data_IF_421192587326
#
_entry.id   IF_421192587326
#
_cell.length_a   1.000
_cell.length_b   1.000
_cell.length_c   1.000
_cell.angle_alpha   90.00
_cell.angle_beta   90.00
_cell.angle_gamma   90.00
#
_symmetry.space_group_name_H-M   'P 1'
#
loop_
_entity.id
_entity.type
_entity.pdbx_description
1 polymer ?
#
# COMPACT_ATOMS: atom_id res chain seq x y z
N UNK A 1 -26.43 -16.38 0.58
CA UNK A 1 -26.71 -14.96 1.16
C UNK A 1 -25.38 -14.39 0.25
N UNK A 2 -25.50 -13.75 -0.73
CA UNK A 2 -24.69 -13.47 -2.09
C UNK A 2 -23.88 -12.24 -1.22
N UNK A 3 -22.95 -12.15 -0.84
CA UNK A 3 -21.98 -11.51 -0.63
C UNK A 3 -21.50 -10.48 -2.17
N UNK A 4 -21.93 -9.48 -2.02
CA UNK A 4 -21.82 -7.97 -2.57
C UNK A 4 -20.44 -8.11 -3.10
N UNK A 5 -20.12 -8.33 -4.28
CA UNK A 5 -18.22 -7.69 -4.60
C UNK A 5 -18.65 -6.72 -5.44
N UNK A 6 -19.33 -5.06 -4.15
CA UNK A 6 -19.17 -3.85 -4.70
C UNK A 6 -17.93 -3.26 -4.36
N UNK A 7 -16.96 -3.54 -4.39
CA UNK A 7 -15.78 -2.67 -4.18
C UNK A 7 -15.11 -2.15 -5.06
N UNK A 8 -15.48 -2.31 -6.28
CA UNK A 8 -14.99 -1.95 -8.05
C UNK A 8 -15.08 -0.61 -8.35
N UNK A 9 -15.82 0.53 -7.74
CA UNK A 9 -17.02 1.25 -8.43
C UNK A 9 -15.87 2.24 -7.42
N UNK A 10 -15.02 2.31 -6.43
CA UNK A 10 -13.63 3.15 -6.07
C UNK A 10 -12.41 2.97 -6.90
N UNK A 11 -12.46 3.62 -7.76
CA UNK A 11 -11.34 4.39 -8.42
C UNK A 11 -9.74 3.79 -8.32
N UNK A 12 -9.45 2.48 -8.28
CA UNK A 12 -8.01 1.76 -8.07
C UNK A 12 -7.16 2.51 -8.65
N UNK A 13 -7.03 3.40 -8.01
CA UNK A 13 -5.96 4.80 -8.70
C UNK A 13 -4.54 5.21 -8.05
N UNK A 14 -4.37 4.46 -6.77
CA UNK A 14 -3.47 4.86 -6.04
C UNK A 14 -2.59 3.31 -6.22
N UNK A 15 -1.48 2.68 -6.74
CA UNK A 15 -0.65 2.11 -6.59
C UNK A 15 0.02 2.18 -5.62
N UNK A 16 -0.70 1.06 -4.38
CA UNK A 16 0.24 1.07 -2.78
C UNK A 16 1.06 -0.16 -2.58
N UNK A 17 1.69 0.06 -1.97
CA UNK A 17 2.89 -1.34 -1.48
C UNK A 17 2.27 -1.36 0.08
N UNK A 18 1.44 -2.16 0.28
CA UNK A 18 0.80 -2.51 1.58
C UNK A 18 2.32 -3.01 2.47
N UNK A 19 2.12 -2.77 4.01
CA UNK A 19 2.81 -3.52 5.24
C UNK A 19 1.93 -4.27 5.91
N UNK A 20 2.20 -4.96 6.47
CA UNK A 20 2.11 -6.04 7.26
C UNK A 20 0.73 -4.89 8.57
N UNK A 21 1.52 -4.11 9.32
CA UNK A 21 0.66 -2.94 9.98
C UNK A 21 -1.00 -2.21 9.60
N UNK A 22 -0.42 -2.41 7.63
CA UNK A 22 -1.85 -1.97 7.16
C UNK A 22 -2.43 -3.09 6.91
N UNK A 23 -1.70 -4.27 6.32
CA UNK A 23 -2.58 -6.02 6.50
C UNK A 23 -3.57 -5.39 7.79
N UNK A 24 -3.09 -5.32 8.83
CA UNK A 24 -4.09 -5.74 10.34
C UNK A 24 -5.08 -4.70 10.66
N UNK A 25 -4.88 -3.34 10.17
CA UNK A 25 -5.26 -2.24 10.45
C UNK A 25 -6.74 -2.05 9.70
N UNK A 26 -6.55 -2.93 8.07
CA UNK A 26 -7.77 -2.66 7.33
C UNK A 26 -8.32 -4.13 7.22
N UNK A 27 -7.73 -5.26 8.07
CA UNK A 27 -8.55 -6.53 8.77
C UNK A 27 -9.60 -5.89 9.80
N UNK A 28 -8.76 -5.08 10.70
CA UNK A 28 -9.89 -4.41 11.85
C UNK A 28 -10.74 -3.25 11.32
N UNK A 29 -10.50 -3.06 10.30
CA UNK A 29 -12.02 -1.89 9.32
C UNK A 29 -12.62 -2.67 8.93
N UNK A 30 -12.39 -4.26 8.84
CA UNK A 30 -14.00 -5.13 7.92
C UNK A 30 -12.98 -5.42 6.55
N UNK A 31 -11.87 -4.78 6.20
CA UNK A 31 -11.41 -5.46 4.47
C UNK A 31 -10.52 -6.04 4.88
N UNK A 32 -9.88 -7.43 4.75
CA UNK A 32 -8.94 -8.32 5.04
C UNK A 32 -8.99 -8.32 3.86
N UNK A 33 -7.39 -8.04 3.15
CA UNK A 33 -6.87 -8.56 1.96
C UNK A 33 -5.85 -9.33 2.09
N UNK A 34 -5.84 -10.14 2.90
CA UNK A 34 -5.33 -11.38 2.98
C UNK A 34 -5.73 -12.52 2.41
N UNK A 35 -7.18 -12.36 2.96
CA UNK A 35 -7.79 -13.09 1.77
C UNK A 35 -7.81 -13.36 0.17
N UNK A 36 -7.09 -12.18 -0.58
CA UNK A 36 -6.46 -12.06 -1.83
C UNK A 36 -4.89 -12.34 -2.06
N UNK A 37 -4.54 -13.11 -0.49
CA UNK A 37 -3.17 -13.28 -0.56
C UNK A 37 -2.18 -12.30 -0.51
N UNK A 38 -2.70 -11.09 0.06
CA UNK A 38 -1.54 -10.27 0.24
C UNK A 38 -0.66 -10.77 1.14
N UNK A 39 0.81 -9.92 1.39
CA UNK A 39 1.86 -10.00 2.74
C UNK A 39 1.92 -8.59 2.62
N UNK A 40 3.00 -8.45 3.84
CA UNK A 40 3.85 -6.94 3.48
C UNK A 40 4.94 -6.55 2.38
N UNK A 41 4.79 -5.83 2.23
CA UNK A 41 5.63 -5.84 0.82
C UNK A 41 5.07 -5.71 -0.27
N UNK A 42 4.05 -6.60 -0.34
CA UNK A 42 2.99 -6.83 -1.77
C UNK A 42 2.42 -5.20 -2.31
N UNK A 43 2.88 -5.43 -3.68
CA UNK A 43 2.36 -4.38 -4.64
C UNK A 43 0.86 -4.57 -4.88
N UNK A 44 -0.02 -3.50 -4.49
CA UNK A 44 -1.39 -3.53 -4.63
C UNK A 44 -2.03 -2.28 -5.43
N UNK A 45 -2.93 -2.39 -6.42
CA UNK A 45 -3.88 -1.09 -6.31
C UNK A 45 -5.25 -0.84 -5.53
N UNK A 46 -4.89 -0.21 -4.66
CA UNK A 46 -5.38 0.60 -3.74
C UNK A 46 -7.04 1.25 -3.82
N UNK A 47 -7.87 1.53 -3.50
CA UNK A 47 -8.93 2.71 -3.80
C UNK A 47 -8.26 3.85 -3.40
N UNK A 48 -8.09 4.96 -3.43
CA UNK A 48 -8.01 6.26 -3.28
C UNK A 48 -8.65 6.53 -1.46
N UNK A 49 -9.84 6.65 -1.15
CA UNK A 49 -10.42 6.39 -0.21
C UNK A 49 -9.79 5.56 0.97
N UNK A 50 -9.91 4.42 0.93
CA UNK A 50 -8.62 3.46 1.77
C UNK A 50 -7.55 3.81 2.01
N UNK A 51 -6.76 3.86 0.69
CA UNK A 51 -5.85 4.56 1.58
C UNK A 51 -5.58 5.88 2.56
N UNK A 52 -6.48 6.60 1.77
CA UNK A 52 -7.12 7.98 2.58
C UNK A 52 -7.18 8.24 4.06
N UNK A 53 -8.24 6.58 4.14
CA UNK A 53 -8.67 6.30 5.68
C UNK A 53 -7.36 5.96 6.75
N UNK A 54 -6.46 5.27 5.90
CA UNK A 54 -5.32 4.55 6.84
C UNK A 54 -4.37 6.05 6.93
N UNK A 55 -4.30 6.88 6.17
CA UNK A 55 -3.72 8.28 6.21
C UNK A 55 -4.26 9.38 7.42
N UNK A 56 -5.67 8.98 7.41
CA UNK A 56 -6.62 9.90 8.42
C UNK A 56 -6.26 9.28 9.90
N UNK A 57 -6.39 8.10 9.94
CA UNK A 57 -6.15 7.28 11.27
C UNK A 57 -4.52 7.39 11.75
N UNK A 58 -3.31 7.55 10.87
CA UNK A 58 -1.79 8.21 11.29
C UNK A 58 -2.05 9.45 11.76
N UNK A 59 -2.79 9.85 10.82
CA UNK A 59 -2.91 11.64 11.53
C UNK A 59 -3.43 12.22 12.88
N UNK A 60 -4.14 11.43 13.24
CA UNK A 60 -5.00 10.95 14.36
C UNK A 60 -4.30 10.26 15.41
N UNK A 61 -3.23 9.91 14.87
CA UNK A 61 -2.14 8.94 16.04
C UNK A 61 -2.91 7.75 16.24
N UNK A 62 -3.71 7.08 15.71
CA UNK A 62 -4.49 5.97 15.65
C UNK A 62 -3.72 4.55 15.30
N UNK A 63 -2.62 5.34 14.13
CA UNK A 63 -1.99 4.03 13.42
C UNK A 63 -0.28 4.18 12.99
N UNK A 64 0.65 3.61 13.40
CA UNK A 64 1.74 4.58 12.87
C UNK A 64 2.15 4.62 11.66
N UNK A 65 3.23 5.61 11.43
CA UNK A 65 3.39 5.59 9.83
C UNK A 65 3.65 4.74 8.91
N UNK A 66 4.24 3.48 9.29
CA UNK A 66 4.48 2.48 8.27
C UNK A 66 3.16 1.91 8.15
N UNK A 67 1.75 2.00 8.74
CA UNK A 67 0.92 1.04 9.02
C UNK A 67 -0.38 1.92 7.80
N UNK A 68 0.33 3.07 7.22
CA UNK A 68 0.11 4.13 5.73
C UNK A 68 0.85 3.09 4.86
N UNK A 69 0.07 2.77 3.62
CA UNK A 69 0.47 2.25 2.55
C UNK A 69 1.59 3.43 1.80
N UNK A 70 3.06 2.70 1.13
CA UNK A 70 3.81 3.64 0.57
C UNK A 70 2.84 4.06 -0.88
N UNK A 71 3.38 5.06 -1.46
CA UNK A 71 2.61 5.21 -2.94
C UNK A 71 3.66 5.42 -4.01
N UNK A 72 3.81 4.07 -5.17
CA UNK A 72 4.38 4.63 -6.15
C UNK A 72 3.43 5.54 -7.65
N UNK A 73 4.27 6.63 -6.76
CA UNK A 73 3.71 7.99 -7.67
C UNK A 73 4.16 7.84 -9.16
N UNK A 74 4.58 7.20 -9.60
CA UNK A 74 4.95 6.99 -11.28
C UNK A 74 3.63 5.74 -11.65
N UNK A 75 3.12 5.46 -10.76
CA UNK A 75 1.97 4.66 -11.18
C UNK A 75 0.59 4.47 -10.36
N UNK A 76 0.63 6.02 -9.67
CA UNK A 76 -1.13 6.31 -9.05
C UNK A 76 -1.61 7.11 -10.13
N UNK A 77 -2.91 7.21 -10.50
CA UNK A 77 -3.24 8.41 -11.37
C UNK A 77 -3.63 9.68 -11.00
N UNK A 78 -4.36 10.68 -12.10
CA UNK A 78 -4.17 12.23 -11.54
C UNK A 78 -5.37 11.69 -10.55
N UNK A 79 -6.79 11.07 -10.70
CA UNK A 79 -7.53 11.22 -10.09
C UNK A 79 -7.40 10.94 -8.55
N UNK A 80 -6.82 10.32 -8.35
CA UNK A 80 -6.28 10.24 -6.52
C UNK A 80 -6.36 11.74 -6.33
N UNK A 81 -5.59 12.40 -7.08
CA UNK A 81 -5.05 13.96 -6.36
C UNK A 81 -6.37 14.60 -5.98
N UNK A 82 -7.74 14.32 -6.44
CA UNK A 82 -8.98 14.68 -5.87
C UNK A 82 -9.34 15.00 -4.54
N UNK A 83 -8.63 13.89 -3.84
CA UNK A 83 -8.71 13.29 -2.41
C UNK A 83 -7.89 13.43 -1.62
N UNK A 84 -6.53 13.46 -2.09
CA UNK A 84 -5.29 13.25 -1.58
C UNK A 84 -4.20 14.49 -2.37
N UNK A 85 -3.87 15.57 -1.66
CA UNK A 85 -2.74 16.20 -2.25
C UNK A 85 -1.62 15.33 -2.54
N UNK A 86 -0.97 16.06 -3.66
CA UNK A 86 -0.19 15.61 -4.26
C UNK A 86 1.68 15.29 -3.22
N UNK A 87 1.47 16.71 -2.11
CA UNK A 87 2.68 16.33 -1.65
C UNK A 87 2.47 15.15 -0.02
N UNK A 88 1.17 15.09 -0.04
CA UNK A 88 0.63 14.20 1.02
C UNK A 88 1.23 12.57 0.20
N UNK A 89 0.94 12.46 -1.08
CA UNK A 89 1.39 11.25 -1.23
C UNK A 89 3.15 11.14 -1.56
N UNK A 90 3.90 12.29 -2.11
CA UNK A 90 5.13 12.44 -2.02
C UNK A 90 5.56 11.99 -0.23
N UNK A 91 5.31 12.25 0.51
CA UNK A 91 6.11 11.78 2.21
C UNK A 91 5.70 10.06 2.06
N UNK A 92 4.68 9.84 1.51
CA UNK A 92 4.67 8.26 1.72
C UNK A 92 5.00 7.51 0.03
N UNK A 93 5.98 8.06 -0.56
CA UNK A 93 6.45 7.68 -1.53
C UNK A 93 7.51 6.22 -1.72
N UNK A 94 7.12 5.39 -2.10
CA UNK A 94 7.96 4.20 -2.53
C UNK A 94 9.20 4.52 -3.07
N UNK A 95 10.29 5.16 -1.84
CA UNK A 95 11.42 5.16 -2.91
C UNK A 95 11.95 4.11 -3.83
N UNK A 96 12.37 3.54 -4.88
CA UNK A 96 13.10 2.77 -5.30
C UNK A 96 13.92 2.19 -4.41
N UNK A 97 13.98 0.74 -3.73
CA UNK A 97 14.51 0.21 -3.15
C UNK A 97 15.60 -0.60 -4.52
N UNK A 98 16.35 0.44 -4.40
CA UNK A 98 18.13 -0.02 -5.27
C UNK A 98 17.98 -1.83 -5.10
N UNK A 99 17.35 -2.72 -5.92
CA UNK A 99 18.00 -4.38 -6.42
C UNK A 99 19.01 -3.91 -6.29
N UNK A 100 20.34 -3.83 -5.40
CA UNK A 100 21.41 -4.60 -5.90
C UNK A 100 21.28 -6.02 -5.78
N UNK A 101 21.12 -6.69 -6.87
CA UNK A 101 20.71 -8.00 -7.14
C UNK A 101 22.30 -8.56 -7.30
N UNK A 102 22.88 -9.15 -6.38
CA UNK A 102 23.49 -10.61 -6.37
C UNK A 102 24.27 -11.01 -7.36
N UNK A 103 25.60 -10.94 -7.70
CA UNK A 103 26.13 -12.68 -7.38
C UNK A 103 27.92 -12.59 -7.91
N UNK A 104 28.50 -13.21 -7.20
CA UNK A 104 29.48 -13.58 -7.37
C UNK A 104 29.66 -14.92 -5.99
N UNK A 105 28.66 -15.68 -6.64
CA UNK A 105 29.33 -17.57 -5.91
C UNK A 105 30.72 -17.82 -6.56
N UNK A 106 31.47 -17.80 -5.30
CA UNK A 106 32.56 -18.27 -6.03
C UNK A 106 33.30 -18.82 -4.56
N UNK A 107 33.19 -20.05 -4.34
CA UNK A 107 34.26 -21.41 -4.22
C UNK A 107 34.92 -21.55 -2.44
N UNK A 108 34.34 -22.63 -1.97
CA UNK A 108 35.45 -23.20 -1.07
C UNK A 108 36.54 -24.01 -1.24
N UNK A 109 37.67 -24.15 -0.49
CA UNK A 109 38.99 -24.89 -0.41
C UNK A 109 39.83 -24.98 -1.01
N UNK A 110 40.90 -24.59 -0.21
CA UNK A 110 42.07 -25.62 0.38
C UNK A 110 42.89 -25.01 1.42
#
# INVERSE_FOLDING_TARGET
MTSHLNGDFGNHAVAGVVSEEFLDFTASQGNDLRIAGLTGGCKWCLCTSRWFEAFQAFQDGRIGKNAVPKVVLAATEDSALRQVDLNTFKQFEAKPETNGANGVNGVNGH
#
